data_IF_374315316955
#
_entry.id   IF_374315316955
#
_cell.length_a   1.000
_cell.length_b   1.000
_cell.length_c   1.000
_cell.angle_alpha   90.00
_cell.angle_beta   90.00
_cell.angle_gamma   90.00
#
_symmetry.space_group_name_H-M   'P 1'
#
loop_
_entity.id
_entity.type
_entity.pdbx_description
1 polymer ?
#
# COMPACT_ATOMS: atom_id res chain seq x y z
N UNK A 1 -21.76 -1.40 -2.06
CA UNK A 1 -20.67 -1.46 -1.58
C UNK A 1 -20.55 -0.26 -0.34
N UNK A 2 -19.80 0.78 -0.97
CA UNK A 2 -19.69 1.98 0.13
C UNK A 2 -20.26 2.18 1.15
N UNK A 3 -21.75 2.20 1.26
CA UNK A 3 -22.76 2.46 2.36
C UNK A 3 -22.66 1.44 3.28
N UNK A 4 -22.19 1.53 4.63
CA UNK A 4 -21.68 0.27 5.53
C UNK A 4 -22.64 1.15 6.46
N UNK A 5 -23.99 0.44 7.21
CA UNK A 5 -24.91 0.50 8.14
C UNK A 5 -24.92 -0.15 9.56
N UNK A 6 -24.14 -1.67 9.02
CA UNK A 6 -24.01 -2.42 10.15
C UNK A 6 -22.38 -3.44 9.90
N UNK A 7 -22.29 -4.02 11.03
CA UNK A 7 -21.04 -4.44 11.39
C UNK A 7 -20.64 -6.07 10.05
N UNK A 8 -22.05 -6.35 9.66
CA UNK A 8 -22.21 -7.22 8.10
C UNK A 8 -21.51 -6.30 7.11
N UNK A 9 -22.02 -5.30 6.64
CA UNK A 9 -21.44 -4.49 5.97
C UNK A 9 -19.98 -4.45 5.77
N UNK A 10 -19.17 -4.22 7.36
CA UNK A 10 -17.83 -3.69 7.52
C UNK A 10 -17.37 -4.91 7.13
N UNK A 11 -17.57 -6.18 7.75
CA UNK A 11 -16.99 -7.49 7.43
C UNK A 11 -16.89 -7.60 5.49
N UNK A 12 -18.05 -7.50 5.26
CA UNK A 12 -17.96 -7.89 3.61
C UNK A 12 -16.98 -6.85 3.33
N UNK A 13 -17.25 -5.51 3.43
CA UNK A 13 -16.03 -4.26 2.61
C UNK A 13 -14.80 -4.85 3.19
N UNK A 14 -14.43 -5.17 4.01
CA UNK A 14 -12.83 -5.81 4.63
C UNK A 14 -12.62 -6.32 3.62
N UNK A 15 -13.15 -7.81 3.00
CA UNK A 15 -13.14 -8.44 2.25
C UNK A 15 -12.88 -7.96 0.73
N UNK A 16 -13.71 -7.24 0.31
CA UNK A 16 -14.11 -6.92 -0.89
C UNK A 16 -13.11 -5.88 -1.05
N UNK A 17 -12.81 -5.12 -0.59
CA UNK A 17 -11.95 -3.26 -0.34
C UNK A 17 -10.49 -4.01 0.50
N UNK A 18 -10.78 -4.46 1.19
CA UNK A 18 -9.50 -4.71 1.84
C UNK A 18 -9.12 -5.62 1.46
N UNK A 19 -8.95 -7.06 1.48
CA UNK A 19 -8.09 -8.23 0.85
C UNK A 19 -7.89 -8.88 -0.35
N UNK A 20 -8.71 -8.57 -1.34
CA UNK A 20 -8.94 -9.08 -2.58
C UNK A 20 -7.61 -8.34 -3.05
N UNK A 21 -8.16 -6.85 -3.11
CA UNK A 21 -7.32 -5.94 -3.73
C UNK A 21 -6.07 -6.00 -3.62
N UNK A 22 -5.48 -6.07 -2.14
CA UNK A 22 -4.28 -5.75 -1.71
C UNK A 22 -3.41 -7.03 -2.08
N UNK A 23 -4.10 -8.27 -2.16
CA UNK A 23 -3.42 -9.33 -2.60
C UNK A 23 -3.73 -9.63 -4.53
N UNK A 24 -4.62 -9.03 -5.24
CA UNK A 24 -4.54 -8.74 -6.65
C UNK A 24 -3.32 -7.99 -6.97
N UNK A 25 -3.50 -6.80 -6.71
CA UNK A 25 -2.55 -5.61 -6.91
C UNK A 25 -0.95 -5.95 -7.04
N UNK A 26 -1.11 -6.32 -5.66
CA UNK A 26 0.54 -6.51 -5.25
C UNK A 26 0.71 -8.11 -6.07
N UNK A 27 0.05 -9.22 -6.31
CA UNK A 27 0.07 -10.11 -7.75
C UNK A 27 0.81 -9.10 -9.19
N UNK A 28 -0.33 -8.45 -9.02
CA UNK A 28 0.16 -7.41 -10.85
C UNK A 28 1.13 -6.88 -10.34
N UNK A 29 1.54 -5.93 -9.53
CA UNK A 29 2.87 -4.76 -9.81
C UNK A 29 3.74 -4.87 -9.39
N UNK A 30 4.14 -5.92 -7.87
CA UNK A 30 5.18 -6.70 -7.60
C UNK A 30 5.60 -8.04 -8.05
N UNK A 31 4.70 -8.68 -8.51
CA UNK A 31 4.84 -9.76 -8.92
C UNK A 31 5.23 -10.00 -10.39
N UNK A 32 4.01 -9.21 -10.97
CA UNK A 32 4.74 -9.24 -12.64
C UNK A 32 5.53 -7.55 -12.61
N UNK A 33 4.95 -6.50 -12.46
CA UNK A 33 5.22 -5.31 -13.44
C UNK A 33 6.67 -4.41 -12.64
N UNK A 34 6.87 -4.80 -11.42
CA UNK A 34 8.24 -4.42 -10.38
C UNK A 34 9.15 -5.63 -11.42
N UNK A 35 8.47 -6.65 -10.86
CA UNK A 35 9.67 -7.96 -11.50
C UNK A 35 10.06 -7.76 -12.41
N UNK A 36 9.52 -7.72 -13.60
CA UNK A 36 9.76 -7.45 -15.27
C UNK A 36 10.78 -6.20 -15.61
N UNK A 37 10.16 -4.88 -14.91
CA UNK A 37 10.86 -3.75 -15.22
C UNK A 37 12.82 -4.37 -14.43
N UNK A 38 12.63 -4.37 -13.35
CA UNK A 38 13.74 -4.97 -12.55
C UNK A 38 14.98 -5.48 -12.91
N UNK A 39 14.14 -6.57 -13.80
CA UNK A 39 14.76 -7.22 -15.10
C UNK A 39 15.50 -6.39 -16.21
N UNK A 40 15.24 -5.24 -16.72
CA UNK A 40 15.27 -4.55 -17.88
C UNK A 40 16.54 -3.72 -17.52
N UNK A 41 16.17 -3.09 -15.74
CA UNK A 41 16.92 -1.80 -15.45
C UNK A 41 17.97 -2.07 -14.50
N UNK A 42 19.35 -1.85 -14.06
CA UNK A 42 20.42 -1.74 -13.48
C UNK A 42 20.02 -1.32 -12.21
N UNK A 43 19.22 -0.24 -11.99
CA UNK A 43 19.32 0.52 -10.26
C UNK A 43 17.96 -0.42 -9.89
N UNK A 44 17.16 -1.22 -9.27
CA UNK A 44 16.22 -1.57 -9.10
C UNK A 44 15.66 -0.24 -8.04
N UNK A 45 16.08 1.20 -7.56
CA UNK A 45 15.50 2.03 -7.01
C UNK A 45 14.83 2.78 -8.13
N UNK A 46 14.63 2.55 -9.60
CA UNK A 46 14.26 2.99 -10.20
C UNK A 46 12.81 2.33 -11.01
N UNK A 47 12.93 0.91 -10.72
CA UNK A 47 12.00 0.00 -11.09
C UNK A 47 11.10 0.43 -10.11
N UNK A 48 11.31 0.46 -8.49
CA UNK A 48 10.16 0.78 -7.77
C UNK A 48 9.49 1.72 -7.50
N UNK A 49 10.23 2.98 -8.20
CA UNK A 49 9.57 4.03 -8.40
C UNK A 49 8.64 4.08 -9.68
N UNK A 50 9.01 3.55 -11.01
CA UNK A 50 8.18 3.35 -11.77
C UNK A 50 6.51 2.65 -11.56
N UNK A 51 7.16 1.55 -10.96
CA UNK A 51 6.22 0.87 -10.52
C UNK A 51 4.95 1.48 -9.65
N UNK A 52 5.71 2.13 -8.43
CA UNK A 52 4.78 3.14 -7.88
C UNK A 52 3.80 4.08 -8.49
N UNK A 53 4.73 4.70 -9.27
CA UNK A 53 3.95 5.54 -10.06
C UNK A 53 3.04 4.89 -10.75
N UNK A 54 3.30 4.04 -11.64
CA UNK A 54 1.96 3.16 -12.45
C UNK A 54 0.88 2.95 -11.47
N UNK A 55 1.24 2.05 -9.86
CA UNK A 55 0.11 1.99 -9.44
C UNK A 55 -0.64 3.27 -8.87
N UNK A 56 -0.11 4.23 -8.75
CA UNK A 56 -0.91 5.76 -8.57
C UNK A 56 -2.01 6.02 -9.22
N UNK A 57 -1.15 6.20 -10.42
CA UNK A 57 -1.64 6.51 -11.79
C UNK A 57 -3.08 5.16 -12.33
N UNK A 58 -2.89 4.16 -12.02
CA UNK A 58 -3.94 3.37 -12.50
C UNK A 58 -5.31 3.59 -11.74
N UNK A 59 -5.54 4.36 -10.71
CA UNK A 59 -6.42 4.25 -9.67
C UNK A 59 -6.75 5.64 -10.26
N UNK A 60 -6.90 6.28 -10.90
CA UNK A 60 -7.54 8.06 -11.71
C UNK A 60 -7.64 8.67 -11.12
N UNK A 61 -7.32 9.15 -9.75
CA UNK A 61 -7.76 9.79 -8.69
C UNK A 61 -6.56 10.65 -8.54
N UNK A 62 -6.74 12.04 -9.11
CA UNK A 62 -5.61 13.09 -8.98
C UNK A 62 -5.34 13.50 -7.26
N UNK A 63 -6.49 13.82 -6.40
CA UNK A 63 -6.33 14.14 -4.87
C UNK A 63 -5.51 12.93 -4.43
N UNK A 64 -5.63 12.11 -4.21
CA UNK A 64 -5.23 10.84 -3.85
C UNK A 64 -3.41 10.21 -4.18
N UNK A 65 -3.38 10.94 -5.55
CA UNK A 65 -1.89 10.32 -6.41
C UNK A 65 -0.86 9.99 -5.54
N UNK A 66 -0.37 11.27 -4.52
CA UNK A 66 0.73 11.33 -3.98
C UNK A 66 0.15 10.14 -2.54
N UNK A 67 -0.13 10.23 -2.05
CA UNK A 67 -0.52 9.74 -1.04
C UNK A 67 -0.47 7.88 -1.61
N UNK A 68 -0.89 7.43 -2.95
CA UNK A 68 -0.95 6.50 -3.42
C UNK A 68 0.45 6.06 -4.14
N UNK A 69 0.89 7.42 -3.91
CA UNK A 69 2.67 7.03 -4.53
C UNK A 69 3.36 6.43 -3.80
N UNK A 70 3.28 7.45 -2.63
CA UNK A 70 3.66 7.27 -0.84
C UNK A 70 3.65 5.27 -1.01
N UNK A 71 2.40 4.58 -0.48
CA UNK A 71 2.56 3.65 -0.45
C UNK A 71 2.83 2.46 -1.26
N UNK A 72 2.86 2.68 -2.52
CA UNK A 72 3.35 1.90 -4.06
C UNK A 72 4.79 2.35 -3.77
N UNK A 73 5.30 3.26 -3.38
CA UNK A 73 6.95 2.94 -2.72
C UNK A 73 6.94 1.74 -1.41
N UNK A 74 6.38 2.29 -0.96
CA UNK A 74 6.60 1.29 0.74
C UNK A 74 6.48 -0.01 0.21
N UNK A 75 5.26 -0.44 -0.64
CA UNK A 75 5.20 -1.51 -0.80
C UNK A 75 6.25 -2.51 -1.71
N UNK A 76 6.88 -1.08 -2.72
CA UNK A 76 8.02 -1.83 -3.78
C UNK A 76 9.08 -2.14 -2.91
N UNK A 77 9.45 -1.33 -1.99
CA UNK A 77 10.43 -1.55 -1.24
C UNK A 77 10.30 -2.54 0.09
N UNK A 78 9.70 -2.81 0.51
CA UNK A 78 8.87 -3.99 0.91
C UNK A 78 8.99 -5.67 0.47
N UNK A 79 8.64 -5.83 -1.19
CA UNK A 79 8.77 -6.85 -2.15
C UNK A 79 10.49 -6.81 -2.21
N UNK A 80 10.78 -5.61 -2.59
CA UNK A 80 12.76 -5.72 -2.95
C UNK A 80 13.53 -6.43 -1.55
N UNK A 81 13.17 -5.96 -0.53
CA UNK A 81 14.37 -6.20 0.92
C UNK A 81 13.82 -7.04 1.33
N UNK A 82 12.28 -7.70 1.21
CA UNK A 82 11.64 -9.17 1.73
C UNK A 82 12.37 -10.41 0.98
N UNK A 83 12.33 -9.90 -0.42
CA UNK A 83 12.33 -11.05 -1.66
C UNK A 83 10.91 -11.86 -2.01
N UNK A 84 9.83 -11.20 -0.80
CA UNK A 84 8.56 -12.03 -0.87
C UNK A 84 7.45 -10.87 -1.17
N UNK A 85 6.39 -11.93 -2.27
CA UNK A 85 5.36 -11.09 -2.01
C UNK A 85 4.22 -11.12 -1.20
N UNK A 86 4.29 -12.00 0.32
CA UNK A 86 3.29 -12.02 0.86
C UNK A 86 3.50 -11.00 2.14
N UNK A 87 4.94 -10.24 2.51
CA UNK A 87 5.04 -8.93 2.92
C UNK A 87 4.11 -7.37 2.51
N UNK A 88 4.64 -7.25 1.22
CA UNK A 88 3.62 -6.20 0.42
C UNK A 88 1.77 -6.24 0.52
N UNK A 89 1.76 -7.91 0.48
CA UNK A 89 0.26 -8.13 0.20
C UNK A 89 -0.42 -7.50 1.96
N UNK A 90 0.43 -8.30 2.87
CA UNK A 90 -0.68 -8.24 4.29
C UNK A 90 -0.08 -6.44 4.16
N UNK A 91 0.84 -5.90 4.01
CA UNK A 91 0.64 -4.54 4.59
C UNK A 91 -0.06 -3.63 3.64
N UNK A 92 -0.27 -3.67 2.49
CA UNK A 92 -1.19 -3.46 2.07
C UNK A 92 -3.25 -3.86 2.09
N UNK A 93 -3.09 -4.90 2.27
CA UNK A 93 -4.53 -5.45 2.77
C UNK A 93 -4.87 -4.61 4.46
N UNK A 94 -3.62 -4.80 4.97
CA UNK A 94 -3.26 -3.70 6.45
C UNK A 94 -4.19 -2.68 6.50
N UNK A 95 -3.14 -1.79 5.57
CA UNK A 95 -3.80 -0.39 5.19
C UNK A 95 -5.06 0.40 4.98
N UNK A 96 -5.72 -1.09 3.64
CA UNK A 96 -6.93 -1.17 3.28
C UNK A 96 -7.99 -1.25 4.39
N UNK A 97 -8.06 -2.13 4.83
CA UNK A 97 -8.63 -2.62 6.47
C UNK A 97 -8.53 -1.12 6.93
N UNK A 98 -7.76 -0.79 7.24
CA UNK A 98 -7.78 0.36 8.13
C UNK A 98 -8.28 1.26 7.75
N UNK A 99 -7.91 1.55 6.61
CA UNK A 99 -9.17 3.13 5.51
C UNK A 99 -10.59 2.69 5.87
N UNK A 100 -11.32 1.55 5.32
CA UNK A 100 -12.41 1.22 5.57
C UNK A 100 -12.97 0.74 7.35
N UNK A 101 -12.29 0.26 7.90
CA UNK A 101 -12.72 0.68 9.43
C UNK A 101 -13.00 2.11 10.23
N UNK A 102 -11.98 3.00 9.41
CA UNK A 102 -11.85 4.21 9.80
C UNK A 102 -13.34 4.89 9.30
N UNK A 103 -13.57 4.37 8.11
CA UNK A 103 -14.70 4.94 7.38
C UNK A 103 -15.73 4.59 8.08
N UNK A 104 -16.19 3.43 8.59
CA UNK A 104 -17.23 2.28 9.05
C UNK A 104 -17.73 3.55 10.63
N UNK A 105 -16.23 4.02 11.60
CA UNK A 105 -16.58 4.52 12.69
C UNK A 105 -16.76 6.00 12.22
N UNK A 106 -16.40 6.57 10.79
CA UNK A 106 -16.73 7.77 10.70
C UNK A 106 -18.42 8.21 10.29
N UNK A 107 -18.72 6.61 10.68
CA UNK A 107 -20.30 7.02 10.05
C UNK A 107 -20.88 6.14 9.19
N UNK A 108 -19.95 5.29 8.13
CA UNK A 108 -20.37 4.85 6.80
C UNK A 108 -20.72 5.04 5.70
N UNK A 109 -20.64 6.45 5.62
CA UNK A 109 -21.57 7.12 4.39
C UNK A 109 -19.64 7.81 3.86
N UNK A 110 -19.70 7.07 2.18
CA UNK A 110 -19.16 7.95 1.73
C UNK A 110 -20.21 8.71 0.87
N UNK A 111 -20.16 10.21 0.84
CA UNK A 111 -20.69 11.08 -0.10
C UNK A 111 -20.02 10.64 -1.30
N UNK A 112 -20.46 11.01 -2.49
CA UNK A 112 -19.94 11.54 -3.80
C UNK A 112 -19.15 12.36 -3.72
N UNK A 113 -19.59 13.24 -3.19
CA UNK A 113 -18.41 14.78 -2.98
C UNK A 113 -17.19 14.43 -2.81
N UNK A 114 -17.46 13.15 -1.58
CA UNK A 114 -16.27 13.14 -0.87
C UNK A 114 -14.85 12.68 -1.68
N UNK A 115 -15.30 11.44 -2.88
CA UNK A 115 -14.82 10.83 -3.45
C UNK A 115 -13.75 12.34 -4.75
N UNK A 116 -14.59 13.28 -5.29
CA UNK A 116 -14.52 14.64 -5.83
C UNK A 116 -13.39 15.08 -4.93
N UNK A 117 -13.87 15.18 -3.41
CA UNK A 117 -13.20 16.66 -2.63
C UNK A 117 -11.76 15.83 -2.40
N UNK A 118 -10.84 17.01 -2.30
CA UNK A 118 -9.16 17.60 -2.72
C UNK A 118 -8.95 16.52 -0.94
N UNK A 119 -9.83 16.48 0.19
CA UNK A 119 -9.23 16.24 1.84
C UNK A 119 -9.09 15.15 1.81
N UNK A 120 -7.82 14.44 1.40
CA UNK A 120 -7.61 13.03 2.49
C UNK A 120 -7.14 13.33 3.42
N UNK A 121 -7.99 12.88 4.53
CA UNK A 121 -7.50 12.91 6.31
C UNK A 121 -6.03 13.11 6.01
N UNK A 122 -5.46 13.78 6.55
CA UNK A 122 -4.37 14.06 7.57
C UNK A 122 -4.11 12.97 7.98
N UNK A 123 -4.86 12.42 8.68
CA UNK A 123 -4.55 11.49 9.71
C UNK A 123 -4.28 10.33 8.82
N UNK A 124 -4.63 9.95 7.56
CA UNK A 124 -4.24 8.57 7.08
C UNK A 124 -2.89 9.00 5.93
N UNK A 125 -2.77 10.21 5.37
CA UNK A 125 -1.47 10.43 5.12
C UNK A 125 -0.15 9.94 6.74
N UNK A 126 -0.56 10.66 7.37
CA UNK A 126 0.08 11.21 8.54
C UNK A 126 0.26 9.09 9.10
N UNK A 127 -0.73 8.34 8.97
CA UNK A 127 -0.70 6.76 9.27
C UNK A 127 0.38 6.18 8.13
N UNK A 128 -0.16 6.60 7.37
CA UNK A 128 0.82 5.69 5.98
C UNK A 128 2.60 6.42 6.18
N UNK A 129 2.28 7.51 6.30
CA UNK A 129 3.79 8.23 7.19
C UNK A 129 4.70 6.57 8.44
N UNK A 130 3.72 6.98 9.27
CA UNK A 130 4.37 5.98 9.75
C UNK A 130 4.69 4.95 10.36
N UNK A 131 3.45 4.20 9.20
CA UNK A 131 3.97 2.86 9.21
C UNK A 131 4.87 2.76 8.15
N UNK A 132 5.09 3.82 7.22
CA UNK A 132 6.15 3.31 6.13
C UNK A 132 7.71 3.77 7.26
N UNK A 133 7.74 4.52 7.71
CA UNK A 133 9.20 5.12 8.80
C UNK A 133 9.14 3.77 9.67
N UNK A 134 8.29 2.93 10.65
CA UNK A 134 8.43 1.67 11.01
C UNK A 134 8.66 0.83 10.28
N UNK A 135 8.32 0.49 9.32
CA UNK A 135 8.51 -0.90 8.47
C UNK A 135 9.46 -1.04 7.26
N UNK A 136 9.91 0.10 7.19
CA UNK A 136 11.75 0.65 6.74
C UNK A 136 12.29 0.69 7.77
N UNK A 137 12.35 0.94 8.80
CA UNK A 137 12.92 0.66 10.25
C UNK A 137 12.91 -1.12 10.85
N UNK A 138 12.09 -1.39 10.72
CA UNK A 138 12.17 -3.36 11.06
C UNK A 138 12.39 -3.93 10.04
N UNK A 139 12.47 -3.42 8.66
CA UNK A 139 13.01 -4.34 7.42
C UNK A 139 14.40 -3.92 7.75
N UNK A 140 14.96 -2.75 7.57
CA UNK A 140 16.38 -2.39 7.86
C UNK A 140 17.06 -3.11 9.01
N UNK A 141 16.30 -3.40 10.24
CA UNK A 141 16.72 -4.25 11.30
C UNK A 141 17.02 -5.71 11.26
N UNK A 142 16.30 -5.94 10.43
CA UNK A 142 16.59 -7.41 10.35
C UNK A 142 16.85 -7.64 9.13
N UNK A 143 17.86 -7.39 8.37
CA UNK A 143 18.50 -7.22 7.36
C UNK A 143 19.90 -6.82 7.04
N UNK A 144 20.18 -5.87 8.40
CA UNK A 144 21.61 -5.78 8.95
C UNK A 144 22.54 -7.30 8.23
N UNK A 145 23.34 -6.71 7.11
CA UNK A 145 24.15 -7.98 7.25
C UNK A 145 25.43 -8.26 8.73
N UNK A 146 25.20 -9.11 8.98
CA UNK A 146 26.20 -10.02 10.02
C UNK A 146 27.67 -9.48 9.14
N UNK A 147 28.37 -8.23 9.19
CA UNK A 147 29.38 -7.88 8.52
C UNK A 147 30.54 -8.10 9.56
N UNK A 148 30.25 -8.74 10.76
CA UNK A 148 31.33 -9.26 11.99
C UNK A 148 31.75 -10.61 11.37
N UNK A 149 31.45 -11.25 11.12
CA UNK A 149 32.20 -12.81 10.64
C UNK A 149 33.11 -12.78 9.86
N UNK A 150 34.11 -11.93 9.13
CA UNK A 150 34.98 -12.35 8.15
C UNK A 150 36.06 -11.16 8.68
N UNK A 151 36.55 -11.57 10.02
CA UNK A 151 37.97 -10.95 10.32
C UNK A 151 38.64 -12.00 11.03
#
# INVERSE_FOLDING_TARGET
>A
LLNMTSVQDLLINIVIIGIIPGIGEELLFRGVIQKEISKKLINPHVAIFITAFLFSAFHFQVAGFIPKLMIGLVLGYAYFLSGSLILPMIIHSLNNIFLTTSLFAAGGKIQTQDIQSENVPIAAVLFSLILFATLTYLILSITKPNLQQNE
#
